data_IF_736698378321
#
_entry.id   IF_736698378321
#
_cell.length_a   1.000
_cell.length_b   1.000
_cell.length_c   1.000
_cell.angle_alpha   90.00
_cell.angle_beta   90.00
_cell.angle_gamma   90.00
#
_symmetry.space_group_name_H-M   'P 1'
#
loop_
_entity.id
_entity.type
_entity.pdbx_description
1 polymer ?
#
# COMPACT_ATOMS: atom_id res chain seq x y z
N UNK A 1 -27.85 -15.39 3.00
CA UNK A 1 -26.55 -14.67 2.65
C UNK A 1 -27.23 -13.77 0.86
N UNK A 2 -28.07 -14.72 -0.07
CA UNK A 2 -28.52 -14.55 -1.08
C UNK A 2 -29.38 -13.56 -1.38
N UNK A 3 -29.70 -12.84 0.13
CA UNK A 3 -30.98 -11.47 -0.01
C UNK A 3 -29.97 -10.61 0.24
N UNK A 4 -28.78 -10.12 0.06
CA UNK A 4 -27.84 -8.63 -0.04
C UNK A 4 -27.36 -8.64 -1.65
N UNK A 5 -27.87 -9.29 -2.16
CA UNK A 5 -27.26 -8.98 -3.85
C UNK A 5 -28.09 -8.18 -4.36
N UNK A 6 -29.63 -7.81 -4.78
CA UNK A 6 -30.21 -7.36 -5.07
C UNK A 6 -30.27 -5.57 -4.13
N UNK A 7 -29.71 -5.38 -3.28
CA UNK A 7 -29.48 -4.27 -2.32
C UNK A 7 -28.08 -3.21 -2.86
N UNK A 8 -27.60 -4.12 -3.49
CA UNK A 8 -25.92 -3.36 -3.71
C UNK A 8 -25.78 -3.09 -4.82
N UNK A 9 -26.66 -3.50 -6.16
CA UNK A 9 -26.88 -2.75 -7.41
C UNK A 9 -27.77 -1.72 -7.29
N UNK A 10 -29.01 -1.69 -6.56
CA UNK A 10 -29.73 -0.48 -6.56
C UNK A 10 -29.29 0.72 -6.31
N UNK A 11 -27.67 0.29 -5.17
CA UNK A 11 -27.10 1.71 -4.22
C UNK A 11 -27.00 2.53 -5.15
N UNK A 12 -25.87 2.14 -6.31
CA UNK A 12 -25.23 2.95 -7.46
C UNK A 12 -25.99 3.76 -8.12
N UNK A 13 -27.56 4.32 -7.74
CA UNK A 13 -28.45 5.00 -8.49
C UNK A 13 -29.62 5.39 -7.85
N UNK A 14 -30.15 5.76 -6.95
CA UNK A 14 -30.53 6.18 -6.17
C UNK A 14 -31.14 7.26 -4.56
N UNK A 15 -31.52 8.29 -4.33
CA UNK A 15 -31.54 9.00 -3.00
C UNK A 15 -32.33 8.71 -2.38
N UNK A 16 -32.95 8.07 -1.58
CA UNK A 16 -33.19 7.84 -0.53
C UNK A 16 -33.13 6.68 0.20
N UNK A 17 -33.44 5.48 -0.34
CA UNK A 17 -33.33 4.48 0.03
C UNK A 17 -32.32 3.65 0.49
N UNK A 18 -31.18 4.58 0.27
CA UNK A 18 -29.39 4.29 0.60
C UNK A 18 -29.31 4.01 1.93
N UNK A 19 -29.90 5.01 2.81
CA UNK A 19 -29.36 4.95 4.25
C UNK A 19 -29.63 3.61 5.10
N UNK A 20 -30.88 2.77 5.03
CA UNK A 20 -30.74 1.83 5.93
C UNK A 20 -30.52 0.35 5.11
N UNK A 21 -29.61 0.37 4.22
CA UNK A 21 -29.38 -0.56 3.40
C UNK A 21 -27.59 -0.60 3.60
N UNK A 22 -27.70 0.63 3.92
CA UNK A 22 -25.93 1.10 4.07
C UNK A 22 -25.59 0.87 5.58
N UNK A 23 -26.04 1.04 6.72
CA UNK A 23 -26.52 0.78 7.83
C UNK A 23 -26.34 -0.87 7.88
N UNK A 24 -27.00 -1.27 7.35
CA UNK A 24 -27.15 -3.25 7.38
C UNK A 24 -25.93 -3.54 6.55
N UNK A 25 -25.47 -2.80 5.48
CA UNK A 25 -23.45 -3.45 4.57
C UNK A 25 -23.22 -3.30 5.74
N UNK A 26 -22.79 -1.74 6.42
CA UNK A 26 -21.53 -1.62 7.19
C UNK A 26 -21.59 -2.54 8.30
N UNK A 27 -22.71 -2.98 8.83
CA UNK A 27 -23.06 -4.13 9.96
C UNK A 27 -22.44 -5.06 9.87
N UNK A 28 -23.16 -6.02 8.42
CA UNK A 28 -22.62 -7.32 7.63
C UNK A 28 -20.77 -7.09 7.58
N UNK A 29 -19.81 -6.06 6.97
CA UNK A 29 -19.02 -6.08 6.82
C UNK A 29 -17.89 -6.28 7.95
N UNK A 30 -18.91 -6.00 8.97
CA UNK A 30 -18.08 -5.48 10.88
C UNK A 30 -18.27 -7.12 11.17
N UNK A 31 -19.83 -7.99 10.66
CA UNK A 31 -20.13 -8.79 11.26
C UNK A 31 -19.01 -9.89 11.10
N UNK A 32 -18.48 -9.95 9.31
CA UNK A 32 -17.67 -10.84 8.48
C UNK A 32 -16.01 -10.20 9.21
N UNK A 33 -15.85 -9.35 9.30
CA UNK A 33 -14.41 -8.68 9.91
C UNK A 33 -14.18 -9.75 11.31
N UNK A 34 -15.44 -9.52 12.27
CA UNK A 34 -15.39 -9.68 13.33
C UNK A 34 -15.53 -11.68 13.69
N UNK A 35 -15.62 -12.63 12.14
CA UNK A 35 -15.68 -13.82 12.41
C UNK A 35 -14.85 -14.03 12.25
N UNK A 36 -13.76 -12.95 11.05
CA UNK A 36 -12.17 -13.82 10.75
C UNK A 36 -11.60 -13.28 11.88
N UNK A 37 -11.62 -12.15 12.53
CA UNK A 37 -10.74 -11.80 13.60
C UNK A 37 -10.91 -13.00 14.96
N UNK A 38 -12.05 -13.87 15.15
CA UNK A 38 -11.80 -14.94 15.73
C UNK A 38 -10.72 -15.95 15.05
N UNK A 39 -10.22 -15.82 14.77
CA UNK A 39 -9.31 -16.77 13.89
C UNK A 39 -8.00 -16.44 14.64
N UNK A 40 -7.06 -16.78 15.53
CA UNK A 40 -5.73 -17.03 16.02
C UNK A 40 -4.80 -16.04 15.03
N UNK A 41 -4.07 -15.17 14.90
CA UNK A 41 -2.94 -14.90 13.92
C UNK A 41 -1.72 -15.61 14.24
N UNK A 42 -1.19 -16.98 14.16
CA UNK A 42 0.35 -17.21 14.38
C UNK A 42 1.17 -15.84 13.72
N UNK A 43 1.92 -15.17 14.25
CA UNK A 43 3.41 -14.50 13.57
C UNK A 43 3.52 -14.66 12.61
N UNK A 44 3.06 -14.38 11.63
CA UNK A 44 3.84 -15.30 10.26
C UNK A 44 3.03 -16.16 9.07
N UNK A 45 2.41 -16.64 9.79
CA UNK A 45 1.28 -17.56 8.22
C UNK A 45 0.08 -17.67 9.49
N UNK A 46 -1.37 -17.72 8.19
CA UNK A 46 -2.94 -18.06 8.09
C UNK A 46 -2.36 -19.27 8.70
N UNK A 47 -3.35 -19.55 9.62
CA UNK A 47 -3.78 -21.29 10.10
C UNK A 47 -4.12 -22.08 9.19
N UNK A 48 -4.26 -23.16 9.61
CA UNK A 48 -5.00 -23.87 8.50
C UNK A 48 -6.70 -23.60 8.52
N UNK A 49 -7.18 -23.23 9.75
CA UNK A 49 -9.06 -22.34 9.48
C UNK A 49 -8.44 -21.51 9.06
N UNK A 50 -8.26 -20.12 9.49
CA UNK A 50 -7.84 -18.95 8.80
C UNK A 50 -8.43 -18.62 7.20
N UNK A 51 -7.44 -19.48 7.03
CA UNK A 51 -7.73 -19.01 5.18
C UNK A 51 -8.68 -20.15 4.53
N UNK A 52 -8.96 -21.04 5.19
CA UNK A 52 -10.21 -21.78 4.70
C UNK A 52 -11.64 -21.00 5.21
N UNK A 53 -11.33 -20.78 6.44
CA UNK A 53 -12.79 -19.23 6.35
C UNK A 53 -13.07 -18.01 5.47
N UNK A 54 -11.85 -17.81 5.63
CA UNK A 54 -11.63 -16.53 3.94
C UNK A 54 -11.80 -16.85 3.10
N UNK A 55 -11.17 -18.50 2.28
CA UNK A 55 -11.86 -19.23 1.15
C UNK A 55 -13.29 -19.25 1.12
N UNK A 56 -13.97 -19.37 2.42
CA UNK A 56 -15.15 -19.72 2.40
C UNK A 56 -16.18 -18.75 1.85
N UNK A 57 -15.55 -17.31 2.57
CA UNK A 57 -16.27 -16.13 2.79
C UNK A 57 -16.28 -15.68 1.00
N UNK A 58 -15.02 -15.76 0.63
CA UNK A 58 -14.53 -15.59 -1.20
C UNK A 58 -15.84 -16.63 -1.63
N UNK A 59 -15.87 -17.34 -1.27
CA UNK A 59 -16.67 -18.83 -2.62
C UNK A 59 -17.70 -17.65 -2.51
N UNK A 60 -18.66 -17.22 -1.82
CA UNK A 60 -19.43 -16.68 -2.51
C UNK A 60 -19.41 -15.58 -3.59
N UNK A 61 -19.75 -15.58 -4.50
CA UNK A 61 -19.86 -14.58 -5.65
C UNK A 61 -20.75 -13.39 -5.36
N UNK A 62 -21.63 -13.67 -4.34
CA UNK A 62 -22.49 -12.28 -4.33
C UNK A 62 -21.66 -11.33 -3.02
N UNK A 63 -20.80 -12.01 -2.24
CA UNK A 63 -19.99 -11.12 -1.71
C UNK A 63 -18.81 -10.79 -2.61
N UNK A 64 -18.36 -11.93 -3.12
CA UNK A 64 -17.06 -11.65 -3.87
C UNK A 64 -17.14 -10.33 -4.81
N UNK A 65 -18.44 -10.14 -5.22
CA UNK A 65 -18.75 -9.23 -6.41
C UNK A 65 -19.09 -7.70 -5.72
N UNK A 66 -19.58 -7.88 -4.79
CA UNK A 66 -19.77 -6.67 -3.49
C UNK A 66 -18.48 -6.10 -2.82
N UNK A 67 -17.94 -6.97 -2.80
CA UNK A 67 -16.82 -6.22 -2.17
C UNK A 67 -15.63 -6.11 -3.34
N UNK A 68 -15.45 -6.32 -4.55
CA UNK A 68 -15.08 -5.80 -5.55
C UNK A 68 -15.53 -4.66 -6.17
N UNK A 69 -16.79 -4.60 -6.04
CA UNK A 69 -17.52 -2.74 -6.36
C UNK A 69 -17.08 -1.92 -5.07
N UNK A 70 -17.02 -2.65 -3.84
CA UNK A 70 -16.63 -1.66 -3.02
C UNK A 70 -15.59 -1.39 -2.85
N UNK A 71 -14.37 -2.04 -2.92
CA UNK A 71 -12.65 -1.37 -3.46
C UNK A 71 -12.75 -0.41 -4.52
N UNK A 72 -13.40 -0.80 -5.77
CA UNK A 72 -13.25 -0.03 -6.65
C UNK A 72 -14.07 1.43 -6.63
N UNK A 73 -15.30 1.19 -5.97
CA UNK A 73 -15.61 2.72 -5.40
C UNK A 73 -14.73 4.05 -4.61
N UNK A 74 -14.03 3.20 -3.28
CA UNK A 74 -13.06 3.68 -2.28
C UNK A 74 -12.26 3.78 -3.08
N UNK A 75 -11.38 3.51 -3.55
CA UNK A 75 -10.17 3.35 -4.77
C UNK A 75 -10.45 5.06 -5.82
N UNK A 76 -11.64 4.92 -6.30
CA UNK A 76 -12.12 5.61 -7.44
C UNK A 76 -12.35 7.05 -7.38
N UNK A 77 -12.94 7.25 -5.66
CA UNK A 77 -13.85 8.75 -5.17
C UNK A 77 -12.40 9.47 -4.94
N UNK A 78 -11.30 9.30 -4.39
CA UNK A 78 -10.58 10.27 -3.65
C UNK A 78 -10.34 11.30 -4.46
N UNK A 79 -10.14 11.18 -6.14
CA UNK A 79 -9.42 12.28 -6.58
C UNK A 79 -10.41 13.47 -7.51
N UNK A 80 -12.31 13.48 -6.76
CA UNK A 80 -12.48 14.41 -6.81
C UNK A 80 -13.33 15.27 -6.28
N UNK A 81 -12.57 15.51 -5.17
CA UNK A 81 -12.93 16.99 -4.12
C UNK A 81 -12.05 17.63 -3.96
N UNK A 82 -12.13 18.77 -5.03
CA UNK A 82 -11.75 19.83 -5.74
C UNK A 82 -11.05 20.38 -4.48
N UNK A 83 -9.38 20.34 -4.45
CA UNK A 83 -8.66 21.78 -3.79
C UNK A 83 -8.92 23.02 -4.84
N UNK A 84 -10.15 23.69 -4.31
CA UNK A 84 -10.71 24.93 -4.55
C UNK A 84 -9.65 26.04 -4.65
N UNK A 85 -9.22 26.13 -6.02
CA UNK A 85 -7.80 26.39 -6.67
C UNK A 85 -8.91 27.87 -6.92
N UNK A 86 -8.81 28.78 -5.77
CA UNK A 86 -9.01 30.80 -6.44
C UNK A 86 -8.27 30.85 -7.09
N UNK A 87 -8.47 30.71 -8.68
CA UNK A 87 -7.79 31.49 -9.48
C UNK A 87 -8.64 32.79 -9.27
N UNK A 88 -6.97 33.54 -8.54
CA UNK A 88 -7.36 35.09 -9.08
C UNK A 88 -6.87 35.91 -10.90
N UNK A 89 -7.98 35.41 -11.04
CA UNK A 89 -8.07 35.99 -13.09
C UNK A 89 -8.02 37.32 -12.61
N UNK A 90 -7.06 38.33 -12.87
CA UNK A 90 -6.69 39.21 -13.40
C UNK A 90 -7.02 39.70 -14.72
N UNK A 91 -7.61 40.50 -15.04
CA UNK A 91 -8.62 40.55 -16.57
C UNK A 91 -7.35 40.69 -17.76
N UNK A 92 -7.52 40.41 -18.71
CA UNK A 92 -7.18 40.83 -20.41
C UNK A 92 -7.97 39.88 -21.53
N UNK A 93 -8.37 40.99 -21.71
CA UNK A 93 -9.98 40.96 -23.04
C UNK A 93 -9.83 40.26 -24.51
N UNK A 94 -10.57 39.35 -25.02
CA UNK A 94 -10.37 38.93 -26.46
C UNK A 94 -11.75 37.66 -26.70
N UNK A 95 -12.60 38.13 -26.95
CA UNK A 95 -13.57 37.57 -27.99
C UNK A 95 -14.03 36.20 -28.29
N UNK A 96 -15.31 35.89 -27.83
CA UNK A 96 -16.18 35.55 -29.09
C UNK A 96 -15.99 33.73 -29.13
N UNK A 97 -16.51 32.79 -29.01
CA UNK A 97 -16.46 31.46 -29.66
C UNK A 97 -17.32 30.61 -28.23
N UNK A 98 -18.89 30.33 -28.14
CA UNK A 98 -19.47 29.83 -27.63
C UNK A 98 -19.55 28.24 -27.78
N UNK A 99 -19.17 27.56 -26.67
CA UNK A 99 -20.29 26.31 -26.53
C UNK A 99 -19.75 25.59 -25.00
N UNK A 100 -21.14 26.39 -24.27
CA UNK A 100 -20.79 26.06 -22.84
C UNK A 100 -21.29 24.51 -22.53
N UNK A 101 -20.01 23.80 -22.31
CA UNK A 101 -20.35 22.29 -21.40
C UNK A 101 -20.32 22.87 -20.31
N UNK A 102 -21.06 23.51 -19.62
CA UNK A 102 -21.31 23.57 -18.66
C UNK A 102 -21.21 22.32 -17.41
N UNK A 103 -19.63 22.19 -16.97
CA UNK A 103 -19.11 21.08 -15.93
C UNK A 103 -19.42 21.64 -14.27
N UNK A 104 -20.61 21.28 -14.42
CA UNK A 104 -21.15 21.42 -12.91
C UNK A 104 -20.23 20.89 -11.86
N UNK A 105 -19.59 21.92 -11.26
CA UNK A 105 -19.10 21.56 -10.09
C UNK A 105 -19.88 20.88 -9.34
N UNK A 106 -20.46 19.92 -8.87
CA UNK A 106 -21.32 19.24 -8.31
C UNK A 106 -21.05 19.04 -6.96
N UNK A 107 -20.89 20.01 -6.06
CA UNK A 107 -20.24 19.70 -4.47
C UNK A 107 -20.86 18.03 -4.20
N UNK A 108 -19.90 17.41 -3.98
CA UNK A 108 -20.47 15.93 -3.23
C UNK A 108 -21.21 16.09 -2.52
N UNK A 109 -22.44 14.87 -2.51
CA UNK A 109 -23.18 14.95 -1.79
C UNK A 109 -23.04 14.48 -0.05
N UNK A 110 -22.93 15.16 1.07
CA UNK A 110 -22.57 15.41 2.33
C UNK A 110 -22.64 13.58 2.42
N UNK A 111 -23.61 13.00 2.30
CA UNK A 111 -23.93 11.38 2.26
C UNK A 111 -23.04 10.52 1.78
N UNK A 112 -22.30 10.82 0.53
CA UNK A 112 -21.06 10.08 0.01
C UNK A 112 -20.23 10.67 0.79
N UNK A 113 -20.05 11.23 1.22
CA UNK A 113 -18.80 11.78 2.07
C UNK A 113 -18.81 11.12 3.81
N UNK A 114 -20.08 10.66 4.36
CA UNK A 114 -20.01 10.43 5.26
C UNK A 114 -20.01 8.31 5.16
N UNK A 115 -20.56 8.62 4.14
CA UNK A 115 -20.63 6.58 3.21
C UNK A 115 -19.09 6.09 3.55
N UNK A 116 -18.16 7.38 2.52
CA UNK A 116 -16.76 7.32 2.53
C UNK A 116 -16.24 7.27 3.30
N UNK A 117 -16.25 7.83 4.69
CA UNK A 117 -15.74 7.86 6.22
C UNK A 117 -15.81 6.21 6.41
N UNK A 118 -16.76 5.84 6.60
CA UNK A 118 -17.60 4.65 7.47
C UNK A 118 -16.76 3.56 6.53
N UNK A 119 -17.29 3.57 6.08
CA UNK A 119 -16.59 2.15 4.89
C UNK A 119 -15.41 1.77 4.35
N UNK A 120 -15.28 2.69 3.74
CA UNK A 120 -13.78 2.86 3.25
C UNK A 120 -12.98 2.74 3.94
N UNK A 121 -12.76 2.53 5.98
CA UNK A 121 -12.11 2.05 6.16
C UNK A 121 -12.16 0.40 6.60
N UNK A 122 -13.75 -0.07 7.13
CA UNK A 122 -14.11 -0.82 7.31
C UNK A 122 -13.74 -1.69 5.61
N UNK A 123 -13.75 -1.66 4.99
CA UNK A 123 -13.28 -2.07 3.21
C UNK A 123 -12.23 -2.62 3.37
N UNK A 124 -11.31 -1.49 3.41
CA UNK A 124 -10.10 -1.66 2.91
C UNK A 124 -9.43 -2.31 4.40
N UNK A 125 -9.63 -2.76 5.73
CA UNK A 125 -9.42 -3.61 6.79
C UNK A 125 -9.73 -5.53 6.52
N UNK A 126 -11.14 -5.03 6.24
CA UNK A 126 -11.37 -6.41 5.63
C UNK A 126 -10.57 -7.04 4.33
N UNK A 127 -10.49 -5.92 3.62
CA UNK A 127 -9.81 -6.61 2.13
C UNK A 127 -8.38 -6.98 3.20
N UNK A 128 -7.50 -6.44 3.16
CA UNK A 128 -6.36 -7.26 4.07
C UNK A 128 -6.22 -8.19 4.91
N UNK A 129 -7.44 -8.04 5.74
CA UNK A 129 -7.42 -8.84 6.53
C UNK A 129 -7.76 -10.97 5.48
N UNK A 130 -8.88 -10.51 4.81
CA UNK A 130 -9.13 -11.75 3.62
C UNK A 130 -7.50 -11.79 2.89
N UNK A 131 -6.93 -11.24 2.26
CA UNK A 131 -5.27 -11.22 2.09
C UNK A 131 -4.73 -11.59 2.68
N UNK A 132 -4.51 -10.98 4.05
CA UNK A 132 -3.53 -11.81 4.81
C UNK A 132 -3.62 -13.51 5.05
N UNK A 133 -5.09 -13.38 5.26
CA UNK A 133 -5.28 -14.96 5.37
C UNK A 133 -5.10 -15.89 4.82
N UNK A 134 -5.34 -15.39 3.23
CA UNK A 134 -5.21 -16.22 2.16
C UNK A 134 -3.74 -16.70 2.24
N UNK A 135 -2.78 -15.58 2.30
CA UNK A 135 -0.88 -15.71 2.61
C UNK A 135 -0.80 -17.23 3.31
N UNK A 136 0.43 -17.80 2.40
CA UNK A 136 1.45 -18.96 3.52
C UNK A 136 0.20 -20.24 2.75
N UNK A 137 -0.72 -20.55 2.02
CA UNK A 137 -1.17 -21.60 1.75
C UNK A 137 -1.02 -21.67 0.54
N UNK A 138 -0.73 -23.29 0.03
CA UNK A 138 0.01 -23.89 -1.23
C UNK A 138 -1.67 -24.00 -2.19
N UNK A 139 -2.39 -24.25 -1.48
CA UNK A 139 -3.43 -23.75 -2.03
C UNK A 139 -4.77 -22.97 -2.22
N UNK A 140 -4.60 -21.80 -2.89
CA UNK A 140 -5.23 -20.73 -3.05
C UNK A 140 -6.67 -21.80 -3.90
N UNK A 141 -8.00 -21.31 -3.50
CA UNK A 141 -9.31 -21.83 -4.52
C UNK A 141 -9.16 -21.02 -5.59
N UNK A 142 -10.02 -22.07 -6.64
CA UNK A 142 -10.23 -20.57 -8.05
C UNK A 142 -10.69 -19.29 -7.83
N UNK A 143 -11.81 -19.53 -6.85
CA UNK A 143 -12.26 -18.00 -6.19
C UNK A 143 -11.83 -17.08 -6.24
N UNK A 144 -10.81 -17.22 -5.08
CA UNK A 144 -9.39 -16.65 -4.68
C UNK A 144 -8.58 -15.97 -5.58
N UNK A 145 -8.17 -16.92 -6.69
CA UNK A 145 -7.63 -16.49 -8.12
C UNK A 145 -8.28 -15.59 -8.57
N UNK A 146 -9.77 -15.68 -9.30
CA UNK A 146 -10.47 -15.03 -9.87
C UNK A 146 -10.62 -13.61 -9.47
N UNK A 147 -10.53 -13.78 -7.47
CA UNK A 147 -10.72 -12.73 -7.02
C UNK A 147 -9.71 -11.55 -7.16
N UNK A 148 -8.28 -12.13 -7.11
CA UNK A 148 -6.64 -11.57 -7.13
C UNK A 148 -7.14 -10.72 -8.52
N UNK A 149 -6.99 -11.52 -9.65
CA UNK A 149 -7.03 -11.12 -10.71
C UNK A 149 -8.01 -9.95 -11.37
N UNK A 150 -8.99 -10.40 -10.58
CA UNK A 150 -10.11 -9.13 -10.84
C UNK A 150 -9.46 -7.58 -10.42
N UNK A 151 -8.96 -7.84 -9.44
CA UNK A 151 -8.03 -6.72 -8.10
C UNK A 151 -7.27 -6.00 -9.37
N UNK A 152 -6.54 -6.90 -10.33
CA UNK A 152 -5.08 -6.22 -10.69
C UNK A 152 -5.65 -5.82 -12.27
N UNK A 153 -7.14 -6.72 -12.61
CA UNK A 153 -7.53 -6.05 -13.76
C UNK A 153 -8.17 -4.29 -13.60
N UNK A 154 -8.95 -4.42 -12.24
CA UNK A 154 -10.12 -3.56 -12.45
C UNK A 154 -9.06 -2.10 -11.96
N UNK A 155 -7.67 -1.95 -12.77
CA UNK A 155 -7.14 -0.39 -13.07
C UNK A 155 -6.79 -0.08 -11.38
N UNK A 156 -7.37 -1.03 -10.15
CA UNK A 156 -6.74 -1.06 -8.96
C UNK A 156 -5.67 0.21 -8.27
N UNK A 157 -4.90 -0.18 -8.74
CA UNK A 157 -3.07 0.31 -9.09
C UNK A 157 -3.12 1.37 -9.76
N UNK A 158 -3.80 1.49 -10.37
CA UNK A 158 -3.68 2.99 -10.94
C UNK A 158 -4.21 4.13 -10.66
N UNK A 159 -5.49 3.74 -9.85
CA UNK A 159 -6.22 5.23 -9.23
C UNK A 159 -5.59 4.70 -7.73
N UNK A 160 -4.93 3.78 -6.69
CA UNK A 160 -4.16 4.03 -5.78
C UNK A 160 -2.87 5.17 -6.52
N UNK A 161 -2.46 5.00 -7.59
CA UNK A 161 -0.98 6.11 -8.21
C UNK A 161 -1.60 7.32 -8.30
N UNK A 162 -2.94 7.21 -8.77
CA UNK A 162 -3.20 8.99 -8.90
C UNK A 162 -3.82 9.56 -7.39
N UNK A 163 -4.44 8.66 -6.72
CA UNK A 163 -4.69 9.33 -5.42
C UNK A 163 -3.31 9.46 -4.49
N UNK A 164 -2.19 9.10 -4.64
CA UNK A 164 -0.49 8.95 -3.63
C UNK A 164 0.26 10.13 -4.91
N UNK A 165 -0.49 10.52 -6.26
CA UNK A 165 -0.04 11.46 -6.68
C UNK A 165 -0.77 12.79 -6.42
N UNK A 166 -1.80 12.73 -6.19
CA UNK A 166 -2.71 13.77 -6.06
C UNK A 166 -2.55 14.18 -4.70
N UNK A 167 -1.88 13.61 -3.33
CA UNK A 167 -1.48 14.07 -2.25
C UNK A 167 -0.12 14.27 -2.63
N UNK A 168 0.76 13.88 -3.26
CA UNK A 168 2.09 14.70 -3.30
C UNK A 168 1.94 15.95 -4.09
N UNK A 169 0.69 16.42 -4.85
CA UNK A 169 0.21 17.60 -4.91
C UNK A 169 -0.30 18.70 -4.15
N UNK A 170 -0.78 18.64 -3.55
CA UNK A 170 -1.54 19.20 -2.31
C UNK A 170 -0.49 20.32 -1.99
N UNK A 171 -0.74 21.57 -2.31
CA UNK A 171 -0.08 23.05 -2.17
C UNK A 171 0.63 22.56 -0.63
N UNK A 172 -0.10 22.49 0.42
CA UNK A 172 -0.23 22.24 1.96
C UNK A 172 0.26 20.58 2.55
N UNK A 173 0.52 20.92 3.84
CA UNK A 173 0.25 19.98 4.24
C UNK A 173 -0.85 19.00 4.45
N UNK A 174 -0.90 17.61 4.50
CA UNK A 174 -2.18 16.69 3.98
C UNK A 174 -2.77 16.64 5.27
N UNK A 175 -4.04 16.76 5.33
CA UNK A 175 -4.65 16.98 6.08
C UNK A 175 -4.65 15.27 7.31
N UNK A 176 -5.18 15.68 8.14
CA UNK A 176 -5.22 14.23 9.02
C UNK A 176 -6.13 12.72 8.50
N UNK A 177 -7.34 13.57 7.67
CA UNK A 177 -7.72 11.99 6.73
C UNK A 177 -7.13 11.99 5.63
N UNK A 178 -6.68 12.62 5.12
CA UNK A 178 -5.91 12.07 3.08
C UNK A 178 -4.73 11.78 4.01
N UNK A 179 -3.76 11.34 4.97
CA UNK A 179 -2.67 10.98 5.61
C UNK A 179 -3.67 9.37 5.90
N UNK A 180 -4.28 9.27 6.48
CA UNK A 180 -4.98 8.02 6.95
C UNK A 180 -5.83 7.31 5.73
N UNK A 181 -6.19 7.94 4.71
CA UNK A 181 -6.73 7.28 3.71
C UNK A 181 -5.50 7.24 2.73
N UNK A 182 -4.26 7.61 2.05
CA UNK A 182 -3.66 7.41 2.05
C UNK A 182 -2.27 6.00 2.79
N UNK A 183 -2.41 5.96 3.98
CA UNK A 183 -2.31 4.74 4.70
C UNK A 183 -3.05 3.26 4.57
N UNK A 184 -4.26 3.50 4.34
CA UNK A 184 -5.10 2.46 4.10
C UNK A 184 -4.74 1.94 2.42
N UNK A 185 -4.60 2.80 1.50
CA UNK A 185 -4.58 2.45 -0.06
C UNK A 185 -2.93 1.45 0.12
N UNK A 186 -2.05 2.17 0.79
CA UNK A 186 -0.64 1.71 1.17
C UNK A 186 -0.82 0.01 1.92
N UNK A 187 -1.91 -0.14 2.78
CA UNK A 187 -2.27 -1.84 3.25
C UNK A 187 -3.10 -2.47 2.07
N UNK A 188 -3.67 -1.56 1.33
CA UNK A 188 -4.32 -2.47 0.35
C UNK A 188 -3.38 -3.05 -0.86
N UNK A 189 -2.48 -1.92 -1.45
CA UNK A 189 -1.11 -2.40 -1.91
C UNK A 189 -0.33 -3.59 -1.51
N UNK A 190 0.08 -3.22 -0.55
CA UNK A 190 0.95 -4.25 0.46
C UNK A 190 -0.02 -5.80 0.44
N UNK A 191 -0.74 -5.81 0.71
CA UNK A 191 -1.68 -7.02 1.22
C UNK A 191 -1.75 -7.27 -0.92
N UNK A 192 -2.37 -6.83 -1.55
CA UNK A 192 -1.87 -7.86 -3.23
C UNK A 192 -0.54 -8.08 -3.46
N UNK A 193 0.34 -7.16 -3.26
CA UNK A 193 1.66 -8.01 -3.46
C UNK A 193 1.69 -8.94 -2.59
N UNK A 194 1.48 -9.17 -1.14
CA UNK A 194 1.70 -10.00 -0.56
C UNK A 194 1.47 -11.58 -0.56
N UNK A 195 0.19 -11.77 -1.19
CA UNK A 195 -1.14 -12.85 -1.78
C UNK A 195 -0.50 -13.25 -3.00
N UNK A 196 0.03 -12.13 -3.96
CA UNK A 196 0.81 -12.77 -5.09
C UNK A 196 2.08 -13.31 -5.03
N UNK A 197 2.86 -12.95 -4.37
CA UNK A 197 4.11 -12.87 -4.15
C UNK A 197 4.40 -14.77 -3.15
N UNK A 198 3.47 -14.60 -2.61
CA UNK A 198 3.10 -16.06 -1.29
C UNK A 198 3.27 -17.56 -1.51
N UNK A 199 3.23 -17.48 -2.96
CA UNK A 199 3.02 -18.74 -3.82
C UNK A 199 4.22 -20.06 -3.63
N UNK A 200 3.78 -21.73 -2.90
CA UNK A 200 4.56 -22.61 -3.18
C UNK A 200 4.65 -22.81 -4.73
N UNK A 201 5.76 -23.58 -4.70
CA UNK A 201 6.34 -23.86 -6.01
C UNK A 201 5.39 -25.27 -7.07
N UNK A 202 4.70 -25.18 -6.29
CA UNK A 202 3.72 -26.93 -6.56
C UNK A 202 2.66 -26.17 -7.11
N UNK A 203 2.19 -24.96 -7.39
CA UNK A 203 1.70 -24.70 -8.24
C UNK A 203 1.92 -23.17 -9.49
N UNK A 204 3.02 -23.63 -9.84
CA UNK A 204 4.03 -22.91 -10.42
C UNK A 204 3.66 -21.93 -11.35
N UNK A 205 2.47 -22.55 -12.61
CA UNK A 205 2.21 -21.77 -13.75
C UNK A 205 0.84 -20.64 -13.52
N UNK A 206 -0.04 -21.15 -12.61
CA UNK A 206 -0.65 -19.79 -12.41
C UNK A 206 -0.48 -19.00 -11.94
N UNK A 207 0.24 -19.19 -10.31
CA UNK A 207 1.23 -17.87 -10.01
C UNK A 207 2.15 -17.52 -10.56
N UNK A 208 2.92 -18.09 -11.95
CA UNK A 208 3.65 -17.30 -12.74
C UNK A 208 2.87 -16.28 -13.24
N UNK A 209 1.70 -16.75 -13.86
CA UNK A 209 1.04 -15.57 -14.42
C UNK A 209 0.46 -14.54 -13.76
N UNK A 210 0.07 -14.63 -12.64
CA UNK A 210 -0.58 -13.43 -11.80
C UNK A 210 0.33 -12.66 -11.44
N UNK A 211 2.22 -13.43 -11.09
CA UNK A 211 2.94 -12.83 -10.82
C UNK A 211 3.18 -11.43 -12.07
N UNK A 212 3.60 -12.26 -13.52
CA UNK A 212 4.00 -11.39 -14.26
C UNK A 212 2.54 -10.56 -14.72
N UNK A 213 1.32 -10.82 -14.60
CA UNK A 213 0.19 -9.31 -14.35
C UNK A 213 0.50 -8.48 -13.56
N UNK A 214 0.72 -8.76 -12.39
CA UNK A 214 1.36 -7.54 -11.25
C UNK A 214 2.76 -7.03 -11.56
N UNK A 215 3.58 -7.81 -12.69
CA UNK A 215 4.91 -6.74 -12.51
C UNK A 215 4.86 -5.95 -13.34
N UNK A 216 3.78 -6.10 -14.85
CA UNK A 216 3.49 -5.24 -15.55
C UNK A 216 2.62 -4.13 -14.82
N UNK A 217 1.25 -4.86 -14.34
CA UNK A 217 0.25 -3.72 -13.54
C UNK A 217 1.27 -2.37 -12.66
N UNK A 218 1.93 -3.03 -11.99
CA UNK A 218 3.12 -2.40 -11.42
C UNK A 218 3.86 -1.20 -11.84
N UNK A 219 4.57 -1.75 -13.08
CA UNK A 219 4.87 -0.87 -14.01
C UNK A 219 4.31 0.29 -14.51
N UNK A 220 3.16 -0.31 -15.49
CA UNK A 220 2.17 0.81 -16.02
C UNK A 220 1.67 1.82 -15.15
N UNK A 221 1.01 1.60 -13.59
CA UNK A 221 0.63 2.59 -12.96
C UNK A 221 1.62 3.60 -12.12
N UNK A 222 2.80 3.15 -11.87
CA UNK A 222 3.71 4.01 -11.46
C UNK A 222 3.59 4.17 -10.45
N UNK A 223 2.64 3.17 -9.34
CA UNK A 223 2.18 3.37 -7.73
C UNK A 223 3.27 3.22 -7.16
N UNK A 224 4.58 2.54 -7.05
CA UNK A 224 5.78 2.55 -6.27
C UNK A 224 6.26 3.85 -6.13
N UNK A 225 6.22 4.56 -7.27
CA UNK A 225 6.79 5.64 -7.19
C UNK A 225 6.32 7.27 -6.77
N UNK A 226 5.52 7.23 -7.01
CA UNK A 226 4.18 7.69 -6.24
C UNK A 226 4.24 7.81 -4.62
N UNK A 227 4.14 6.22 -4.09
CA UNK A 227 3.86 6.23 -3.31
C UNK A 227 5.34 6.29 -2.34
N UNK A 228 6.66 6.23 -2.78
CA UNK A 228 7.34 6.89 -2.60
C UNK A 228 7.97 8.32 -2.47
N UNK A 229 7.14 9.22 -3.38
CA UNK A 229 7.24 10.33 -3.43
C UNK A 229 6.48 11.23 -2.41
N UNK A 230 5.58 10.42 -2.29
CA UNK A 230 4.48 10.49 -0.63
C UNK A 230 5.61 10.76 0.71
N UNK A 231 5.90 9.16 0.76
CA UNK A 231 6.51 8.92 2.25
C UNK A 231 7.95 10.27 1.76
N UNK A 232 8.47 10.38 1.21
CA UNK A 232 9.45 11.40 0.60
C UNK A 232 8.76 12.80 1.62
N UNK A 233 8.11 13.10 0.63
CA UNK A 233 7.34 14.56 1.16
C UNK A 233 6.65 14.25 2.51
N UNK A 234 6.40 12.95 3.10
CA UNK A 234 5.86 13.32 4.76
C UNK A 234 6.93 13.45 5.60
N UNK A 235 7.77 12.79 4.87
CA UNK A 235 9.39 13.04 5.80
C UNK A 235 10.16 14.29 5.96
N UNK A 236 9.64 14.85 4.76
CA UNK A 236 10.50 16.66 4.93
C UNK A 236 9.12 17.23 5.66
N UNK A 237 7.61 17.01 5.82
CA UNK A 237 6.78 18.05 6.12
C UNK A 237 6.39 17.41 7.79
N UNK A 238 7.36 16.37 8.57
CA UNK A 238 7.42 16.62 9.66
C UNK A 238 7.14 17.48 10.77
N UNK A 239 6.00 18.01 11.43
CA UNK A 239 6.19 18.97 12.45
C UNK A 239 6.70 19.00 13.83
N UNK A 240 7.72 19.68 14.21
CA UNK A 240 8.62 19.67 15.38
C UNK A 240 7.65 19.80 16.36
N UNK A 241 6.70 19.56 16.56
CA UNK A 241 5.58 19.49 17.73
C UNK A 241 4.31 18.60 18.32
N UNK A 242 3.57 18.88 17.76
CA UNK A 242 2.26 18.40 18.30
C UNK A 242 1.20 17.08 17.63
N UNK A 243 1.60 16.56 16.51
CA UNK A 243 0.48 15.73 16.12
C UNK A 243 1.19 14.09 16.15
N UNK A 244 0.89 13.39 17.00
CA UNK A 244 1.24 12.29 17.47
C UNK A 244 0.63 10.82 16.81
N UNK A 245 -0.99 11.48 15.88
CA UNK A 245 -1.79 10.40 15.59
C UNK A 245 -1.42 10.23 13.80
N UNK A 246 -0.95 11.84 13.48
CA UNK A 246 -0.38 11.75 11.78
C UNK A 246 1.16 11.25 11.58
N UNK A 247 1.57 10.97 12.72
CA UNK A 247 2.81 10.07 13.13
C UNK A 247 2.65 8.91 13.01
N UNK A 248 1.90 8.08 13.31
CA UNK A 248 1.47 7.08 13.09
C UNK A 248 1.41 6.82 11.56
N UNK A 249 0.13 7.04 10.90
CA UNK A 249 -0.55 6.69 9.76
C UNK A 249 0.69 7.17 9.15
N UNK A 250 1.86 8.02 8.90
CA UNK A 250 3.04 8.34 8.06
C UNK A 250 3.63 7.15 7.96
N UNK A 251 4.05 6.65 9.76
CA UNK A 251 4.84 5.40 9.46
C UNK A 251 4.62 3.85 9.00
N UNK A 252 3.31 3.97 9.17
CA UNK A 252 2.59 2.94 8.47
C UNK A 252 2.94 2.93 7.19
N UNK A 253 2.55 4.19 6.38
CA UNK A 253 2.86 4.58 4.85
C UNK A 253 4.01 4.00 4.50
N UNK A 254 4.93 4.15 5.37
CA UNK A 254 6.58 4.39 5.46
C UNK A 254 6.63 2.75 5.17
N UNK A 255 5.81 1.81 6.05
CA UNK A 255 6.09 0.75 6.69
C UNK A 255 5.74 -0.34 5.24
N UNK A 256 4.67 0.34 4.77
CA UNK A 256 3.94 -0.66 3.86
C UNK A 256 4.26 -0.36 2.23
N UNK A 257 5.29 0.96 2.28
CA UNK A 257 6.42 1.02 1.44
C UNK A 257 7.13 0.21 1.17
N UNK A 258 8.08 0.04 2.63
CA UNK A 258 9.17 -0.90 2.58
C UNK A 258 8.90 -2.77 2.52
N UNK A 259 7.60 -2.46 2.77
CA UNK A 259 7.22 -4.22 2.82
C UNK A 259 6.70 -4.42 1.38
N UNK A 260 6.11 -3.68 0.67
CA UNK A 260 5.81 -3.59 -1.00
C UNK A 260 7.55 -3.53 -1.54
N UNK A 261 8.22 -2.66 -1.72
CA UNK A 261 9.38 -2.57 -1.94
C UNK A 261 10.35 -4.23 -2.03
N UNK A 262 10.19 -4.74 -0.65
CA UNK A 262 10.96 -5.81 -0.62
C UNK A 262 10.76 -7.04 -1.21
N UNK A 263 9.28 -7.21 -1.25
CA UNK A 263 8.46 -8.10 -1.32
C UNK A 263 8.14 -8.20 -3.15
N UNK A 264 8.32 -6.69 -3.81
CA UNK A 264 9.00 -6.85 -5.46
C UNK A 264 10.06 -7.22 -5.60
N UNK A 265 11.49 -6.42 -4.54
CA UNK A 265 12.63 -7.52 -5.20
C UNK A 265 12.70 -9.01 -4.91
N UNK A 266 11.96 -9.53 -3.71
CA UNK A 266 11.68 -10.70 -3.78
C UNK A 266 11.51 -11.52 -4.80
N UNK A 267 10.35 -11.37 -5.43
CA UNK A 267 10.31 -11.60 -6.74
C UNK A 267 10.82 -11.22 -7.89
N UNK A 268 11.61 -10.15 -7.87
CA UNK A 268 12.59 -10.34 -8.91
C UNK A 268 14.07 -11.46 -8.83
N UNK A 269 14.07 -11.60 -7.78
CA UNK A 269 15.16 -12.26 -7.24
C UNK A 269 14.81 -13.81 -7.79
N UNK A 270 13.61 -13.88 -7.50
CA UNK A 270 13.51 -15.59 -7.86
C UNK A 270 13.19 -15.41 -9.31
N UNK A 271 12.65 -14.47 -9.90
CA UNK A 271 12.41 -14.87 -11.75
C UNK A 271 14.07 -14.96 -11.90
N UNK A 272 15.23 -14.37 -11.51
CA UNK A 272 16.70 -14.37 -11.64
C UNK A 272 17.21 -15.36 -11.71
N UNK A 273 16.59 -16.16 -10.36
CA UNK A 273 17.47 -17.59 -10.01
C UNK A 273 16.45 -18.37 -10.73
N UNK A 274 15.28 -18.44 -10.82
CA UNK A 274 14.75 -19.74 -11.62
C UNK A 274 14.97 -19.73 -12.89
N UNK A 275 15.51 -19.04 -13.56
CA UNK A 275 15.42 -18.59 -15.38
C UNK A 275 14.32 -18.17 -15.65
N UNK A 276 13.55 -17.52 -14.95
CA UNK A 276 12.13 -17.23 -15.16
C UNK A 276 11.64 -16.19 -16.34
N UNK A 277 10.71 -15.64 -16.08
CA UNK A 277 10.41 -14.80 -17.29
C UNK A 277 10.92 -13.56 -17.51
N UNK A 278 11.83 -13.18 -18.58
CA UNK A 278 12.60 -12.43 -18.64
C UNK A 278 11.66 -10.92 -18.47
N UNK A 279 10.29 -10.37 -19.24
CA UNK A 279 9.53 -9.63 -19.13
C UNK A 279 9.67 -9.18 -18.26
N UNK A 280 8.97 -9.90 -17.27
CA UNK A 280 8.61 -10.08 -15.81
C UNK A 280 9.58 -9.08 -14.77
N UNK A 281 10.89 -10.01 -14.88
CA UNK A 281 11.42 -9.68 -14.37
C UNK A 281 12.38 -8.00 -14.56
N UNK A 282 12.47 -7.84 -16.15
CA UNK A 282 12.57 -6.27 -16.38
C UNK A 282 11.32 -5.26 -16.14
N UNK A 283 10.04 -5.44 -15.97
CA UNK A 283 8.99 -4.67 -15.67
C UNK A 283 9.50 -4.51 -14.22
N UNK A 284 9.84 -5.54 -13.17
CA UNK A 284 10.40 -5.21 -11.62
C UNK A 284 11.15 -4.64 -11.46
N UNK A 285 12.03 -4.74 -12.46
CA UNK A 285 13.61 -3.97 -12.41
C UNK A 285 13.42 -2.42 -12.32
N UNK A 286 12.48 -2.34 -13.30
CA UNK A 286 11.86 -0.97 -13.79
C UNK A 286 11.55 -0.30 -13.07
N UNK A 287 10.42 -1.02 -12.02
CA UNK A 287 10.11 -0.25 -10.94
C UNK A 287 10.70 -0.19 -9.88
N UNK A 288 11.73 -1.19 -9.44
CA UNK A 288 12.15 -0.65 -8.12
C UNK A 288 13.56 -0.07 -8.13
N UNK A 289 13.95 0.73 -9.79
CA UNK A 289 15.12 1.14 -10.10
C UNK A 289 14.33 2.44 -10.55
N UNK A 290 12.90 2.85 -9.95
CA UNK A 290 12.53 4.20 -9.90
C UNK A 290 13.33 5.49 -9.24
N UNK A 291 13.29 6.45 -9.36
CA UNK A 291 14.12 7.38 -8.68
C UNK A 291 13.75 7.49 -7.24
N UNK A 292 12.50 7.80 -7.28
CA UNK A 292 12.17 8.25 -6.10
C UNK A 292 11.82 6.63 -4.89
N UNK A 293 11.24 5.46 -6.09
CA UNK A 293 10.98 4.33 -4.92
C UNK A 293 11.99 4.40 -4.44
N UNK A 294 13.58 3.94 -4.96
CA UNK A 294 14.91 3.98 -4.84
C UNK A 294 15.52 4.91 -3.49
N UNK A 295 14.95 5.52 -3.77
CA UNK A 295 15.45 7.29 -2.73
C UNK A 295 14.93 6.57 -1.51
N UNK A 296 13.86 6.62 -1.60
CA UNK A 296 13.02 6.27 -0.04
C UNK A 296 13.33 5.04 0.56
N UNK A 297 13.98 3.74 0.13
CA UNK A 297 14.04 2.28 0.28
C UNK A 297 15.66 2.80 0.72
N UNK A 298 16.39 3.61 0.29
CA UNK A 298 17.86 3.48 0.76
C UNK A 298 17.53 4.84 1.97
N UNK A 299 16.78 5.86 2.06
CA UNK A 299 16.88 6.60 3.61
C UNK A 299 15.81 5.54 4.52
N UNK A 300 14.60 5.22 4.60
CA UNK A 300 14.52 3.91 5.51
C UNK A 300 15.21 2.72 5.85
N UNK A 301 16.08 2.58 4.47
CA UNK A 301 17.03 1.55 5.34
C UNK A 301 18.50 1.74 6.30
N UNK A 302 18.73 2.79 5.38
CA UNK A 302 19.68 3.69 6.62
C UNK A 302 19.16 4.25 7.54
N UNK A 303 17.85 5.05 8.06
CA UNK A 303 17.08 5.10 9.04
C UNK A 303 17.45 4.17 10.12
N UNK A 304 16.86 2.61 9.50
CA UNK A 304 16.35 1.39 10.59
C UNK A 304 17.96 0.93 10.76
N UNK A 305 18.94 0.80 10.32
CA UNK A 305 20.18 0.64 10.35
C UNK A 305 20.91 1.21 11.95
N UNK A 306 20.49 3.12 11.73
CA UNK A 306 21.40 3.99 12.14
C UNK A 306 20.14 3.97 13.88
N UNK A 307 19.29 3.26 13.66
CA UNK A 307 18.54 2.77 14.83
C UNK A 307 19.08 1.51 15.88
N UNK A 308 19.06 0.72 14.69
CA UNK A 308 19.39 -1.06 14.99
C UNK A 308 20.88 -0.68 15.93
N UNK A 309 21.90 0.37 15.51
CA UNK A 309 22.86 0.90 16.06
C UNK A 309 23.28 1.04 17.19
N UNK A 310 22.43 2.11 17.84
CA UNK A 310 22.10 3.03 19.31
C UNK A 310 23.18 3.74 19.05
N UNK A 311 23.61 4.15 17.81
CA UNK A 311 24.25 5.31 17.87
C UNK A 311 24.44 6.74 17.54
N UNK A 312 25.31 7.63 18.03
CA UNK A 312 24.45 9.02 17.36
C UNK A 312 24.15 9.36 15.61
N UNK A 313 23.99 9.85 14.70
CA UNK A 313 23.38 10.09 13.43
C UNK A 313 24.20 9.28 12.56
N UNK A 314 25.24 8.94 12.83
CA UNK A 314 26.42 9.19 11.92
C UNK A 314 26.98 10.20 10.87
N UNK A 315 26.67 11.26 11.35
CA UNK A 315 26.33 12.46 10.31
C UNK A 315 24.74 12.75 9.81
N UNK A 316 23.92 11.98 9.64
CA UNK A 316 22.66 12.34 9.15
C UNK A 316 21.84 13.39 9.82
N UNK A 317 21.24 14.68 9.26
CA UNK A 317 20.65 15.46 9.83
C UNK A 317 19.12 14.86 10.88
N UNK A 318 19.28 15.80 11.93
CA UNK A 318 18.26 15.23 13.09
C UNK A 318 17.17 15.01 13.03
N UNK A 319 16.62 15.71 11.70
CA UNK A 319 15.17 16.03 11.72
C UNK A 319 14.91 14.68 10.94
N UNK A 320 15.86 14.11 9.92
CA UNK A 320 15.97 12.76 9.48
C UNK A 320 16.48 11.84 9.96
N UNK A 321 16.95 11.63 11.12
CA UNK A 321 17.14 10.67 12.39
C UNK A 321 15.86 10.41 13.27
N UNK A 322 15.22 12.16 13.51
CA UNK A 322 14.03 11.68 14.19
C UNK A 322 12.89 11.05 13.54
N UNK A 323 13.05 11.26 12.35
CA UNK A 323 11.44 10.80 11.13
C UNK A 323 12.14 9.80 11.16
N UNK A 324 13.26 9.08 10.61
CA UNK A 324 13.43 7.81 10.72
C UNK A 324 13.16 6.59 12.02
N UNK A 325 13.45 7.48 12.97
CA UNK A 325 13.02 6.91 14.87
C UNK A 325 11.36 6.34 14.64
N UNK A 326 10.71 7.46 14.34
CA UNK A 326 8.94 7.22 13.92
C UNK A 326 8.99 6.18 13.21
N UNK A 327 9.34 6.26 11.90
CA UNK A 327 9.10 5.17 11.43
C UNK A 327 9.29 3.73 11.59
N UNK A 328 10.17 3.82 12.19
CA UNK A 328 11.06 2.29 12.46
C UNK A 328 9.94 1.86 14.11
N UNK A 329 9.78 3.09 14.87
CA UNK A 329 9.13 2.68 16.44
C UNK A 329 7.46 2.02 15.77
N UNK A 330 6.69 3.03 14.46
CA UNK A 330 5.36 2.23 14.44
C UNK A 330 5.85 0.39 13.98
N UNK A 331 6.76 0.03 13.46
CA UNK A 331 7.33 -1.20 13.37
C UNK A 331 7.17 -2.32 14.26
N UNK A 332 7.59 -1.26 15.34
CA UNK A 332 7.98 -2.10 16.41
C UNK A 332 6.68 -1.98 17.77
N UNK A 333 5.44 -3.07 17.29
CA UNK A 333 4.50 -2.80 18.15
C UNK A 333 4.53 -2.21 19.76
N UNK A 334 4.25 -1.22 20.81
CA UNK A 334 4.01 -0.35 21.45
C UNK A 334 3.68 -1.51 22.79
N UNK A 335 4.93 -2.17 23.10
CA UNK A 335 5.12 -2.91 23.68
C UNK A 335 6.51 -4.10 24.32
N UNK A 336 6.98 -4.36 23.30
CA UNK A 336 8.54 -5.04 23.47
C UNK A 336 9.60 -4.21 23.84
N UNK A 337 10.55 -3.81 24.20
CA UNK A 337 11.10 -3.59 25.22
C UNK A 337 12.50 -4.50 25.65
N UNK A 338 13.22 -4.94 24.84
CA UNK A 338 14.26 -5.12 25.01
C UNK A 338 15.56 -5.65 23.44
N UNK A 339 14.94 -6.31 22.39
CA UNK A 339 15.65 -6.33 21.36
C UNK A 339 14.90 -5.62 20.36
N UNK A 340 15.10 -4.58 19.35
CA UNK A 340 15.29 -3.82 17.88
C UNK A 340 15.30 -4.83 17.23
N UNK A 341 14.35 -6.16 17.11
CA UNK A 341 14.49 -7.02 15.97
C UNK A 341 14.65 -6.18 14.52
N UNK A 342 15.11 -5.48 13.87
CA UNK A 342 15.26 -4.83 12.05
C UNK A 342 13.92 -5.83 11.66
N UNK A 343 12.88 -5.64 10.98
CA UNK A 343 12.05 -6.33 10.04
C UNK A 343 12.88 -6.48 8.81
N UNK A 344 12.83 -7.61 8.87
CA UNK A 344 13.87 -8.13 7.78
C UNK A 344 13.56 -8.32 6.53
N UNK A 345 12.39 -7.18 6.18
CA UNK A 345 11.77 -6.28 4.73
C UNK A 345 13.03 -5.39 4.53
N UNK A 346 13.05 -5.12 5.57
CA UNK A 346 14.15 -3.70 5.77
C UNK A 346 15.57 -3.61 5.08
N UNK A 347 16.07 -5.15 5.61
CA UNK A 347 17.50 -4.98 5.30
C UNK A 347 17.44 -5.33 3.88
N UNK A 348 16.64 -6.46 3.22
CA UNK A 348 16.54 -6.97 1.46
C UNK A 348 15.89 -5.75 0.75
N UNK A 349 14.96 -4.75 1.41
CA UNK A 349 14.74 -3.63 0.92
C UNK A 349 15.83 -2.83 0.53
N UNK A 350 16.75 -2.43 1.11
CA UNK A 350 18.14 -1.66 1.02
C UNK A 350 18.98 -2.45 0.36
N UNK A 351 19.22 -4.01 0.66
CA UNK A 351 19.90 -4.60 -0.37
C UNK A 351 19.84 -4.24 -2.04
N UNK A 352 18.55 -4.88 -2.04
CA UNK A 352 17.89 -4.70 -3.80
C UNK A 352 18.52 -3.04 -4.34
N UNK A 353 18.02 -2.20 -2.90
CA UNK A 353 18.16 -0.50 -3.55
C UNK A 353 19.54 -0.54 -3.90
N UNK A 354 20.57 -0.65 -3.22
CA UNK A 354 21.85 -0.49 -3.34
C UNK A 354 22.77 -1.37 -4.57
N UNK A 355 21.89 -3.02 -4.62
CA UNK A 355 22.24 -3.62 -6.01
C UNK A 355 21.97 -3.28 -6.90
N UNK A 356 20.68 -2.16 -7.07
CA UNK A 356 19.94 -2.21 -8.59
C UNK A 356 20.48 -1.29 -9.44
N UNK A 357 21.54 -0.26 -8.78
CA UNK A 357 22.18 0.58 -9.68
C UNK A 357 23.86 1.01 -9.63
N UNK A 358 24.19 1.12 -10.71
CA UNK A 358 25.88 1.74 -10.59
C UNK A 358 25.64 2.54 -9.89
N UNK A 359 26.92 2.54 -8.93
CA UNK A 359 26.90 3.22 -7.56
C UNK A 359 27.76 4.53 -8.35
N UNK A 360 27.19 5.96 -7.91
CA UNK A 360 27.24 6.99 -9.01
C UNK A 360 28.56 7.71 -8.04
N UNK A 361 30.13 7.66 -8.72
CA UNK A 361 31.01 8.40 -7.58
C UNK A 361 30.27 9.95 -7.31
N UNK A 362 31.52 10.11 -6.11
CA UNK A 362 32.07 9.69 -5.39
C UNK A 362 32.15 9.02 -4.26
N UNK A 363 30.59 8.84 -3.90
CA UNK A 363 30.15 8.23 -2.47
C UNK A 363 29.74 7.06 -2.68
N UNK A 364 29.53 5.93 -3.83
CA UNK A 364 28.95 5.16 -4.01
C UNK A 364 29.05 3.81 -3.96
N UNK A 365 30.81 3.18 -4.04
CA UNK A 365 31.27 2.33 -3.78
C UNK A 365 31.76 2.01 -1.96
N UNK A 366 31.94 3.23 -1.80
CA UNK A 366 32.68 2.80 -0.27
C UNK A 366 30.80 3.05 0.41
N UNK A 367 30.24 3.98 0.23
CA UNK A 367 28.90 4.05 1.21
C UNK A 367 28.43 2.74 1.26
N UNK A 368 27.60 2.17 -0.23
CA UNK A 368 27.87 0.94 -0.25
C UNK A 368 28.05 -0.24 0.53
N UNK A 369 29.91 -0.37 0.44
CA UNK A 369 30.96 -1.50 1.17
C UNK A 369 30.50 -1.48 2.51
N UNK A 370 30.67 -0.09 2.86
CA UNK A 370 30.24 0.12 4.42
C UNK A 370 28.79 -0.25 4.95
N UNK A 371 27.95 -0.21 3.84
CA UNK A 371 26.30 -0.40 4.28
C UNK A 371 26.39 -2.19 4.50
N UNK A 372 27.06 -2.88 3.35
CA UNK A 372 26.53 -4.14 3.56
C UNK A 372 27.56 -4.88 4.51
N UNK A 373 29.25 -4.48 4.46
CA UNK A 373 29.82 -4.66 6.07
C UNK A 373 28.96 -4.64 6.78
N UNK A 374 27.92 -3.56 7.74
CA UNK A 374 27.21 -3.22 8.88
C UNK A 374 25.68 -4.26 8.96
N UNK A 375 25.09 -4.69 7.74
CA UNK A 375 24.39 -5.59 7.39
C UNK A 375 24.99 -6.95 7.86
N UNK A 376 26.33 -6.91 7.68
CA UNK A 376 26.44 -8.32 7.88
C UNK A 376 26.85 -8.46 9.14
N UNK A 377 27.28 -7.47 9.80
CA UNK A 377 27.57 -7.74 11.00
C UNK A 377 26.43 -7.60 12.02
N UNK A 378 25.18 -6.92 11.67
CA UNK A 378 24.09 -7.31 11.99
C UNK A 378 23.16 -8.75 11.80
N UNK A 379 23.44 -9.09 11.01
CA UNK A 379 23.11 -10.68 10.67
C UNK A 379 23.65 -11.06 11.93
N UNK A 380 24.75 -11.46 11.85
CA UNK A 380 26.08 -12.23 13.17
C UNK A 380 25.73 -11.86 14.49
N UNK A 381 25.37 -10.75 14.90
CA UNK A 381 24.60 -10.97 15.90
C UNK A 381 23.60 -11.13 16.13
N UNK A 382 22.91 -11.76 15.29
CA UNK A 382 21.43 -12.32 15.51
C UNK A 382 21.96 -13.89 15.66
N UNK A 383 22.93 -14.33 14.93
CA UNK A 383 22.82 -15.67 14.93
C UNK A 383 23.90 -15.92 16.38
N UNK A 384 24.65 -15.25 17.05
CA UNK A 384 25.39 -15.39 18.87
C UNK A 384 23.89 -14.80 19.50
#
# INVERSE_FOLDING_TARGET
MLTIVVTVDVMLGLPAVVYRDFARLHSLLLNVLGFLQQFPRPAGAGTAESAAAAATVLADDAFRATLLRLVAAVVSDGGGRDAGGSSDSSGGGGSAGSNSRASGGGACSPELTLIHETLAPTVCVLNNELLQMLNGRPHVSRATTDFIQKLLRMQTLQCIAREFAAATASVGALTAWQIRDTDRLGGVLHCLLFVVSGGSEEKGLEHAHMRRELAEALRVSGVLEHAARLVLLQLHAAPTGEALSASESVANLAHHFAAVYNKTGRMLMQYMREGGDAVAAAALREVLSGRCARHAALVHGVAALCRADGGPSYGLPEDVLRMATVMASASFGAGLKLYVQLDAAVPVALMMAAGLASPTPPVGVQATVLLLLRLAAWRWCRAA
#
